data_IF_693701548295
#
_entry.id   IF_693701548295
#
_cell.length_a   1.000
_cell.length_b   1.000
_cell.length_c   1.000
_cell.angle_alpha   90.00
_cell.angle_beta   90.00
_cell.angle_gamma   90.00
#
_symmetry.space_group_name_H-M   'P 1'
#
loop_
_entity.id
_entity.type
_entity.pdbx_description
1 polymer ?
#
# COMPACT_ATOMS: atom_id res chain seq x y z
N UNK A 1 0.27 -5.62 -29.01
CA UNK A 1 0.18 -5.94 -28.06
C UNK A 1 -0.15 -6.94 -27.79
N UNK A 2 -0.28 -8.05 -26.61
CA UNK A 2 -0.45 -8.91 -26.13
C UNK A 2 -1.70 -9.19 -26.10
N UNK A 3 -2.18 -10.16 -26.30
CA UNK A 3 -3.96 -10.69 -26.47
C UNK A 3 -4.03 -10.75 -24.94
N UNK A 4 -5.82 -11.03 -24.93
CA UNK A 4 -6.11 -10.72 -23.37
C UNK A 4 -5.62 -11.92 -22.72
N UNK A 5 -5.50 -13.16 -23.57
CA UNK A 5 -4.87 -14.02 -22.47
C UNK A 5 -3.30 -14.17 -22.11
N UNK A 6 -2.84 -13.84 -23.32
CA UNK A 6 -1.19 -13.57 -22.96
C UNK A 6 -0.94 -12.75 -21.69
N UNK A 7 -1.94 -11.43 -21.58
CA UNK A 7 -1.79 -10.65 -20.41
C UNK A 7 -2.05 -11.39 -19.40
N UNK A 8 -3.44 -11.92 -19.42
CA UNK A 8 -3.33 -13.27 -18.10
C UNK A 8 -2.31 -14.23 -17.56
N UNK A 9 -1.91 -14.32 -18.63
CA UNK A 9 -0.75 -15.70 -18.30
C UNK A 9 0.58 -14.51 -17.44
N UNK A 10 0.69 -13.98 -18.29
CA UNK A 10 1.59 -12.66 -17.57
C UNK A 10 1.24 -12.57 -15.93
N UNK A 11 0.15 -11.95 -15.77
CA UNK A 11 -0.06 -11.51 -14.51
C UNK A 11 -0.17 -12.38 -13.85
N UNK A 12 -0.45 -13.39 -13.80
CA UNK A 12 -0.50 -14.85 -13.09
C UNK A 12 0.93 -15.23 -12.58
N UNK A 13 2.26 -15.45 -13.70
CA UNK A 13 3.20 -15.55 -13.32
C UNK A 13 3.94 -14.82 -12.41
N UNK A 14 3.84 -13.20 -12.52
CA UNK A 14 4.17 -12.44 -12.20
C UNK A 14 3.79 -11.99 -10.40
N UNK A 15 2.73 -12.59 -10.02
CA UNK A 15 2.31 -12.78 -9.27
C UNK A 15 2.53 -13.79 -8.62
N UNK A 16 2.98 -14.88 -8.99
CA UNK A 16 3.48 -16.03 -8.54
C UNK A 16 5.10 -15.75 -7.89
N UNK A 17 5.98 -15.05 -8.93
CA UNK A 17 6.96 -14.46 -8.54
C UNK A 17 6.92 -13.65 -7.59
N UNK A 18 5.99 -12.77 -6.80
CA UNK A 18 5.54 -11.85 -5.86
C UNK A 18 5.65 -12.42 -4.42
N UNK A 19 4.79 -13.41 -4.80
CA UNK A 19 4.41 -13.92 -3.51
C UNK A 19 5.79 -14.86 -3.01
N UNK A 20 6.56 -15.34 -3.91
CA UNK A 20 7.84 -16.46 -3.38
C UNK A 20 8.67 -15.48 -2.65
N UNK A 21 9.02 -14.40 -3.50
CA UNK A 21 9.68 -13.44 -3.16
C UNK A 21 9.18 -12.62 -1.75
N UNK A 22 8.12 -12.35 -1.63
CA UNK A 22 7.75 -11.73 -0.23
C UNK A 22 7.86 -13.09 1.41
N UNK A 23 7.38 -14.04 0.45
CA UNK A 23 7.67 -14.93 1.49
C UNK A 23 9.22 -15.33 2.02
N UNK A 24 10.29 -15.30 0.92
CA UNK A 24 11.36 -15.72 1.17
C UNK A 24 11.77 -14.47 2.27
N UNK A 25 11.22 -13.01 1.99
CA UNK A 25 11.95 -12.30 2.76
C UNK A 25 11.45 -12.07 3.62
N UNK A 26 9.84 -12.54 3.99
CA UNK A 26 9.13 -12.72 5.38
C UNK A 26 10.02 -13.84 6.28
N UNK A 27 10.44 -14.93 5.76
CA UNK A 27 10.54 -16.02 6.36
C UNK A 27 11.98 -15.48 7.32
N UNK A 28 13.30 -14.02 6.35
CA UNK A 28 14.15 -14.49 6.95
C UNK A 28 14.35 -13.69 7.72
N UNK A 29 13.13 -12.17 7.79
CA UNK A 29 13.42 -11.24 8.74
C UNK A 29 12.54 -11.49 10.14
N UNK A 30 11.64 -12.10 10.00
CA UNK A 30 10.70 -11.99 11.07
C UNK A 30 11.19 -12.52 12.38
N UNK A 31 12.18 -13.51 12.21
CA UNK A 31 12.97 -13.95 13.64
C UNK A 31 13.40 -12.51 14.54
N UNK A 32 13.67 -11.53 13.92
CA UNK A 32 14.69 -10.51 14.16
C UNK A 32 13.91 -9.10 14.64
N UNK A 33 12.36 -9.45 14.50
CA UNK A 33 11.16 -8.59 15.17
C UNK A 33 11.15 -8.37 16.31
N UNK A 34 11.55 -6.98 16.93
CA UNK A 34 11.70 -6.42 18.71
C UNK A 34 13.32 -6.97 18.88
N UNK A 35 13.80 -7.28 18.21
CA UNK A 35 15.82 -7.95 18.23
C UNK A 35 16.80 -6.90 17.44
N UNK A 36 16.21 -6.10 16.55
CA UNK A 36 17.51 -5.62 15.68
C UNK A 36 17.51 -4.44 16.60
N UNK A 37 19.11 -4.26 16.13
CA UNK A 37 18.96 -2.42 16.26
C UNK A 37 19.02 -1.43 14.83
N UNK A 38 18.44 -0.65 14.86
CA UNK A 38 17.96 -0.10 13.37
C UNK A 38 19.43 0.93 13.14
N UNK A 39 19.57 1.96 11.92
CA UNK A 39 20.35 2.42 11.91
C UNK A 39 19.68 4.11 11.44
N UNK A 40 20.53 5.10 12.44
CA UNK A 40 19.60 6.35 12.69
C UNK A 40 19.86 6.93 11.19
N UNK A 41 20.48 6.75 10.51
CA UNK A 41 20.90 7.47 8.96
C UNK A 41 20.27 7.91 8.59
N UNK A 42 18.61 7.40 8.06
CA UNK A 42 17.30 7.93 7.80
C UNK A 42 16.76 8.98 8.77
N UNK A 43 17.21 8.72 10.10
CA UNK A 43 16.76 9.93 10.55
C UNK A 43 15.84 9.19 11.83
N UNK A 44 15.01 9.39 12.91
CA UNK A 44 14.69 9.19 14.03
C UNK A 44 12.58 8.25 13.87
N UNK A 45 12.36 9.04 12.69
CA UNK A 45 11.27 8.86 12.57
C UNK A 45 11.26 8.06 11.19
N UNK A 46 12.69 7.89 10.93
CA UNK A 46 12.64 6.53 9.49
C UNK A 46 13.76 5.59 9.45
N UNK A 47 13.50 4.70 10.38
CA UNK A 47 14.47 3.51 10.62
C UNK A 47 14.51 2.17 9.63
N UNK A 48 16.14 2.36 9.25
CA UNK A 48 16.17 1.37 8.37
C UNK A 48 17.48 0.41 9.25
N UNK A 49 16.88 -0.81 9.16
CA UNK A 49 17.88 -2.30 9.50
C UNK A 49 18.39 -3.06 8.46
N UNK A 50 19.51 -3.59 8.84
CA UNK A 50 20.25 -4.86 7.92
C UNK A 50 19.01 -5.95 7.05
N UNK A 51 18.15 -6.11 7.98
CA UNK A 51 17.00 -6.63 7.70
C UNK A 51 16.00 -6.28 6.22
N UNK A 52 16.35 -4.61 6.08
CA UNK A 52 15.15 -4.03 5.13
C UNK A 52 16.49 -4.25 3.96
N UNK A 53 17.86 -3.94 4.08
CA UNK A 53 18.20 -4.07 2.83
C UNK A 53 18.51 -5.41 2.29
N UNK A 54 18.85 -6.43 3.32
CA UNK A 54 18.65 -7.75 3.03
C UNK A 54 17.79 -8.75 2.21
N UNK A 55 16.60 -8.32 3.15
CA UNK A 55 15.35 -8.65 2.25
C UNK A 55 15.47 -8.18 1.07
N UNK A 56 14.99 -6.80 0.44
CA UNK A 56 15.29 -5.65 -0.79
C UNK A 56 16.20 -6.91 -1.47
N UNK A 57 17.31 -7.09 -1.07
CA UNK A 57 18.82 -7.83 -1.93
C UNK A 57 17.86 -9.13 -2.36
N UNK A 58 17.39 -9.88 -1.81
CA UNK A 58 16.31 -11.43 -1.88
C UNK A 58 15.50 -11.10 -3.02
N UNK A 59 14.52 -10.21 -2.78
CA UNK A 59 13.42 -10.27 -3.71
C UNK A 59 14.04 -9.72 -5.03
N UNK A 60 15.21 -8.68 -4.94
CA UNK A 60 15.83 -8.45 -6.51
C UNK A 60 16.11 -9.51 -6.52
N UNK A 61 17.33 -10.23 -6.01
CA UNK A 61 17.60 -11.82 -6.94
C UNK A 61 16.72 -12.56 -7.52
N UNK A 62 15.57 -12.95 -7.01
CA UNK A 62 14.41 -13.64 -7.37
C UNK A 62 13.56 -13.03 -8.36
N UNK A 63 13.09 -11.77 -8.35
CA UNK A 63 12.90 -10.87 -9.46
C UNK A 63 13.78 -11.37 -11.29
N UNK A 64 14.86 -11.11 -10.90
CA UNK A 64 16.00 -11.16 -11.89
C UNK A 64 16.24 -12.32 -12.44
N UNK A 65 16.03 -13.04 -11.33
CA UNK A 65 15.95 -14.80 -11.75
C UNK A 65 15.46 -15.63 -12.32
N UNK A 66 14.34 -14.82 -12.21
CA UNK A 66 12.47 -15.65 -13.11
C UNK A 66 12.54 -14.59 -13.69
N UNK A 67 12.53 -13.54 -14.03
CA UNK A 67 11.76 -12.55 -14.84
C UNK A 67 13.23 -11.50 -15.05
N UNK A 68 14.12 -12.16 -16.08
CA UNK A 68 15.49 -10.39 -16.28
C UNK A 68 14.94 -9.37 -16.76
N UNK A 69 14.20 -9.80 -17.98
CA UNK A 69 13.90 -8.53 -18.49
C UNK A 69 12.90 -7.17 -17.02
N UNK A 70 13.46 -6.72 -16.23
CA UNK A 70 12.43 -6.04 -15.07
C UNK A 70 13.59 -4.61 -14.95
N UNK A 71 12.57 -3.82 -14.48
CA UNK A 71 13.48 -2.72 -13.91
C UNK A 71 12.46 -2.66 -12.37
N UNK A 72 13.35 -2.29 -11.22
CA UNK A 72 12.81 -2.40 -10.37
C UNK A 72 13.29 -1.38 -9.44
N UNK A 73 11.80 -0.81 -8.60
CA UNK A 73 12.16 0.59 -7.64
C UNK A 73 11.99 0.34 -6.25
N UNK A 74 13.11 -0.16 -5.54
CA UNK A 74 13.21 -0.36 -4.19
C UNK A 74 13.61 0.62 -3.24
N UNK A 75 12.67 0.29 -2.16
CA UNK A 75 12.77 1.72 -0.84
C UNK A 75 14.22 1.78 -0.93
N UNK A 76 14.84 0.55 -0.64
CA UNK A 76 16.44 0.80 0.00
C UNK A 76 18.01 1.30 -1.75
N UNK A 77 17.76 0.01 -2.48
CA UNK A 77 18.60 0.18 -3.42
C UNK A 77 18.20 0.76 -4.54
N UNK A 78 16.94 1.74 -4.36
CA UNK A 78 16.69 2.87 -5.50
C UNK A 78 16.17 1.74 -6.89
N UNK A 79 16.15 2.19 -8.16
CA UNK A 79 16.09 1.67 -9.22
C UNK A 79 17.52 1.00 -9.76
N UNK A 80 17.05 -0.34 -10.02
CA UNK A 80 17.92 -1.29 -10.75
C UNK A 80 17.57 -1.97 -11.90
N UNK A 81 18.07 -2.39 -13.09
CA UNK A 81 17.67 -2.99 -14.48
C UNK A 81 17.12 -2.18 -15.22
N UNK A 82 16.58 -2.13 -16.17
CA UNK A 82 16.58 -1.33 -17.42
C UNK A 82 14.94 -2.44 -18.29
N UNK A 83 14.06 -3.27 -17.70
CA UNK A 83 13.36 -4.00 -18.51
C UNK A 83 12.47 -3.39 -18.55
N UNK A 84 11.43 -3.95 -19.50
CA UNK A 84 9.72 -3.55 -19.78
C UNK A 84 9.23 -3.64 -18.16
N UNK A 85 8.78 -4.76 -17.62
CA UNK A 85 8.52 -4.80 -16.34
C UNK A 85 8.57 -4.09 -15.47
N UNK A 86 8.29 -3.16 -14.67
CA UNK A 86 8.57 -2.45 -13.63
C UNK A 86 8.47 -2.95 -11.64
N UNK A 87 8.87 -2.91 -11.05
CA UNK A 87 8.10 -3.82 -9.94
C UNK A 87 8.44 -2.62 -8.72
N UNK A 88 7.78 -2.62 -8.02
CA UNK A 88 7.77 -1.85 -6.74
C UNK A 88 8.06 -2.54 -5.72
N UNK A 89 9.04 -2.10 -4.67
CA UNK A 89 9.32 -3.32 -3.40
C UNK A 89 9.30 -2.12 -2.54
N UNK A 90 8.50 -2.71 -0.95
CA UNK A 90 9.28 -2.37 -0.33
C UNK A 90 9.46 -3.62 0.90
N UNK A 91 10.39 -3.80 1.15
CA UNK A 91 11.38 -4.86 2.03
C UNK A 91 10.79 -5.18 3.18
N UNK A 92 10.24 -3.98 4.20
CA UNK A 92 9.53 -3.96 5.05
C UNK A 92 8.40 -2.74 5.63
N UNK A 93 7.51 -2.70 5.09
CA UNK A 93 6.63 -1.23 5.05
C UNK A 93 6.15 -1.59 6.69
N UNK A 94 6.82 -1.15 7.49
CA UNK A 94 6.37 -0.69 9.35
C UNK A 94 7.43 -1.18 9.90
N UNK A 95 8.72 -0.51 9.77
CA UNK A 95 9.69 -0.72 10.05
C UNK A 95 10.23 -0.07 11.45
N UNK A 96 9.40 0.88 11.95
CA UNK A 96 9.12 1.12 12.84
C UNK A 96 8.66 0.18 14.11
N UNK A 97 7.40 -0.56 13.59
CA UNK A 97 6.93 -1.32 14.56
C UNK A 97 7.49 -2.92 14.42
N UNK A 98 8.31 -2.95 12.86
CA UNK A 98 9.16 -4.42 13.07
C UNK A 98 10.11 -4.48 14.09
N UNK A 99 10.80 -3.14 14.47
CA UNK A 99 11.98 -2.77 15.48
C UNK A 99 11.38 -3.04 16.49
N UNK A 100 10.35 -2.41 17.24
CA UNK A 100 9.54 -2.27 18.36
C UNK A 100 9.34 -3.49 18.47
N UNK A 101 9.01 -4.31 17.92
CA UNK A 101 8.29 -6.03 17.84
C UNK A 101 6.88 -5.66 17.69
N UNK A 102 6.04 -5.12 17.34
CA UNK A 102 5.03 -4.36 17.10
C UNK A 102 4.76 -5.37 15.84
N UNK A 103 3.54 -6.39 16.27
CA UNK A 103 3.64 -7.32 14.58
C UNK A 103 2.41 -6.81 13.90
N UNK A 104 2.82 -5.49 13.26
CA UNK A 104 2.06 -5.17 12.06
C UNK A 104 2.97 -4.43 11.30
N UNK A 105 3.26 -5.23 10.69
CA UNK A 105 4.55 -5.13 9.27
C UNK A 105 4.29 -5.92 8.10
N UNK A 106 4.47 -5.75 7.36
CA UNK A 106 4.65 -6.67 6.21
C UNK A 106 5.39 -6.16 4.74
N UNK A 107 5.74 -7.45 4.13
CA UNK A 107 7.06 -7.21 2.55
C UNK A 107 5.65 -6.76 1.61
N UNK A 108 5.77 -5.38 0.74
CA UNK A 108 4.71 -5.16 0.19
C UNK A 108 5.60 -5.49 -1.49
N UNK A 109 5.30 -5.78 -2.69
CA UNK A 109 5.84 -6.07 -3.89
C UNK A 109 4.50 -5.77 -4.86
N UNK A 110 4.57 -4.95 -5.98
CA UNK A 110 4.13 -4.91 -7.24
C UNK A 110 4.56 -5.06 -8.67
N UNK A 111 4.05 -5.56 -9.43
CA UNK A 111 4.44 -5.06 -10.75
C UNK A 111 3.61 -4.70 -11.82
N UNK A 112 4.45 -3.76 -12.80
CA UNK A 112 3.39 -2.70 -13.65
C UNK A 112 4.07 -3.53 -15.12
N UNK A 113 3.89 -3.40 -16.38
CA UNK A 113 3.70 -3.32 -17.49
C UNK A 113 2.96 -2.31 -18.20
N UNK A 114 3.65 -1.32 -19.05
CA UNK A 114 2.89 -0.42 -19.52
C UNK A 114 1.59 0.23 -19.36
N UNK A 115 2.03 0.87 -18.07
CA UNK A 115 1.62 1.82 -16.94
C UNK A 115 0.26 1.14 -16.64
N UNK A 116 0.09 -0.18 -16.40
CA UNK A 116 -1.19 -1.20 -15.97
C UNK A 116 -0.32 -1.84 -14.50
N UNK A 117 -0.97 -2.07 -13.52
CA UNK A 117 -0.41 -2.66 -12.70
C UNK A 117 -1.08 -4.55 -12.90
N UNK A 118 -0.08 -5.39 -13.42
CA UNK A 118 -0.75 -6.77 -13.31
C UNK A 118 -0.43 -7.72 -12.23
N UNK A 119 0.60 -7.54 -10.93
CA UNK A 119 0.33 -8.40 -9.76
C UNK A 119 0.95 -7.72 -8.80
N UNK A 120 0.36 -8.08 -7.83
CA UNK A 120 0.09 -6.95 -6.49
C UNK A 120 0.27 -8.11 -5.09
N UNK A 121 1.26 -8.07 -3.92
CA UNK A 121 0.89 -8.58 -2.78
C UNK A 121 1.54 -8.19 -1.92
N UNK A 122 0.94 -7.99 -0.45
CA UNK A 122 1.07 -7.39 0.44
C UNK A 122 0.86 -8.93 1.66
N UNK A 123 1.80 -9.08 2.21
CA UNK A 123 2.85 -10.52 3.08
C UNK A 123 2.74 -9.82 4.39
N UNK A 124 1.86 -10.31 5.13
CA UNK A 124 1.99 -9.94 6.87
C UNK A 124 2.49 -11.20 7.28
N UNK A 125 3.85 -11.77 7.31
CA UNK A 125 4.57 -12.54 8.16
C UNK A 125 4.32 -13.30 9.28
N UNK A 126 3.53 -11.88 10.38
CA UNK A 126 3.56 -11.88 11.63
C UNK A 126 2.04 -13.18 12.17
N UNK A 127 1.39 -12.86 10.97
CA UNK A 127 0.23 -13.78 10.99
C UNK A 127 0.03 -14.85 10.10
N UNK A 128 0.75 -15.07 8.98
CA UNK A 128 0.62 -15.60 7.41
C UNK A 128 -0.19 -15.52 6.74
N UNK A 129 -0.09 -14.08 6.43
CA UNK A 129 -2.08 -13.65 5.64
C UNK A 129 -1.03 -13.25 4.60
N UNK A 130 -1.20 -13.76 3.38
CA UNK A 130 -0.83 -13.14 2.22
C UNK A 130 -1.81 -12.63 1.39
N UNK A 131 -2.42 -11.12 1.44
CA UNK A 131 -3.27 -10.63 0.07
C UNK A 131 -2.38 -10.48 -1.24
N UNK A 132 -3.37 -11.17 -2.41
CA UNK A 132 -2.58 -11.56 -3.39
C UNK A 132 -3.91 -10.52 -4.27
N UNK A 133 -3.61 -10.18 -5.29
CA UNK A 133 -3.77 -9.75 -6.61
C UNK A 133 -3.40 -9.56 -7.41
N UNK A 134 -4.17 -9.80 -9.08
CA UNK A 134 -3.29 -10.30 -10.72
C UNK A 134 -5.04 -9.58 -11.07
N UNK A 135 -5.02 -9.50 -12.22
CA UNK A 135 -5.91 -9.31 -13.38
C UNK A 135 -7.49 -10.43 -13.02
N UNK A 136 -7.08 -11.32 -12.64
CA UNK A 136 -7.98 -12.43 -12.24
C UNK A 136 -8.83 -12.15 -11.29
N UNK A 137 -8.50 -10.98 -10.18
CA UNK A 137 -9.34 -10.76 -8.87
C UNK A 137 -8.01 -10.44 -7.74
N UNK A 138 -8.70 -10.64 -6.44
CA UNK A 138 -7.94 -10.50 -5.00
C UNK A 138 -8.26 -11.75 -4.37
N UNK A 139 -7.32 -11.71 -3.41
CA UNK A 139 -7.02 -13.29 -2.80
C UNK A 139 -6.51 -12.70 -1.34
N UNK A 140 -7.08 -13.49 -0.25
CA UNK A 140 -6.47 -13.70 0.69
C UNK A 140 -6.27 -15.29 1.54
N UNK A 141 -4.87 -15.37 0.95
CA UNK A 141 -4.27 -16.82 1.40
C UNK A 141 -5.04 -18.00 0.64
N UNK A 142 -5.33 -17.52 -0.25
CA UNK A 142 -5.69 -17.88 -2.11
C UNK A 142 -7.12 -17.98 -1.92
N UNK A 143 -7.96 -17.77 -1.04
CA UNK A 143 -9.44 -17.53 -0.93
C UNK A 143 -9.87 -16.52 -1.74
N UNK A 144 -10.78 -16.09 -2.11
CA UNK A 144 -11.04 -14.62 -2.67
C UNK A 144 -11.74 -14.03 -1.99
N UNK A 145 -11.47 -12.39 -1.56
CA UNK A 145 -11.59 -10.91 -0.95
C UNK A 145 -12.72 -9.78 -1.80
N UNK A 146 -13.32 -9.87 -1.12
CA UNK A 146 -14.16 -8.48 -1.34
C UNK A 146 -13.98 -7.53 -0.37
N UNK A 147 -14.00 -6.53 -1.32
CA UNK A 147 -13.85 -4.93 -0.60
C UNK A 147 -15.08 -4.33 -0.19
N UNK A 148 -15.83 -4.78 1.04
CA UNK A 148 -17.21 -4.46 1.34
C UNK A 148 -17.32 -3.88 2.74
N UNK A 149 -17.95 -2.88 3.43
CA UNK A 149 -18.33 -2.41 4.78
C UNK A 149 -19.03 -1.75 4.86
N UNK A 150 -19.06 -0.32 5.57
CA UNK A 150 -19.90 0.41 6.22
C UNK A 150 -20.41 1.49 4.87
N UNK A 151 -21.68 1.79 4.84
CA UNK A 151 -21.94 2.93 3.88
C UNK A 151 -21.90 4.52 4.25
N UNK A 152 -21.83 4.15 6.02
CA UNK A 152 -21.48 5.62 7.14
C UNK A 152 -20.28 5.33 7.91
N UNK A 153 -19.90 6.93 8.27
CA UNK A 153 -18.75 7.45 8.28
C UNK A 153 -18.66 6.58 9.85
N UNK A 154 -19.71 6.33 10.82
CA UNK A 154 -19.98 6.08 11.61
C UNK A 154 -20.36 4.68 11.98
N UNK A 155 -20.37 4.32 11.16
CA UNK A 155 -19.90 2.91 11.24
C UNK A 155 -18.53 2.22 10.40
N UNK A 156 -18.02 2.98 10.27
CA UNK A 156 -17.01 2.78 9.51
C UNK A 156 -15.45 2.76 10.45
N UNK A 157 -14.41 1.92 9.99
CA UNK A 157 -13.06 2.14 10.76
C UNK A 157 -12.80 2.78 9.84
N UNK A 158 -11.63 3.85 10.38
CA UNK A 158 -10.35 4.95 9.42
C UNK A 158 -9.08 4.11 9.92
N UNK A 159 -8.41 3.88 8.58
CA UNK A 159 -6.44 3.38 9.15
C UNK A 159 -6.31 4.60 8.35
N UNK A 160 -5.34 4.88 9.30
CA UNK A 160 -4.16 6.48 8.51
C UNK A 160 -2.96 6.38 9.22
N UNK A 161 -1.99 7.45 8.77
CA UNK A 161 -1.11 8.01 9.86
C UNK A 161 -0.75 9.37 9.91
N UNK A 162 -1.82 9.85 9.46
CA UNK A 162 -1.85 11.54 9.40
C UNK A 162 -2.91 11.50 10.80
N UNK A 163 -2.34 12.97 11.47
CA UNK A 163 -0.95 13.43 10.98
C UNK A 163 0.23 13.10 10.75
N UNK A 164 1.11 13.27 10.16
CA UNK A 164 2.27 12.50 9.66
C UNK A 164 3.03 12.77 11.07
N UNK A 165 4.08 11.64 10.94
CA UNK A 165 4.96 11.72 11.89
C UNK A 165 6.52 12.50 11.66
N UNK A 166 7.20 13.07 12.20
CA UNK A 166 8.37 13.54 12.06
C UNK A 166 8.84 14.99 11.92
N UNK A 167 7.32 15.38 12.21
CA UNK A 167 7.86 17.24 11.52
C UNK A 167 6.76 17.85 13.45
N UNK A 168 6.94 19.35 13.38
CA UNK A 168 5.88 19.90 13.91
C UNK A 168 4.08 20.02 13.48
N UNK A 169 3.29 19.51 14.20
CA UNK A 169 2.15 19.19 13.75
C UNK A 169 1.66 20.49 13.70
N UNK A 170 0.90 20.70 12.45
CA UNK A 170 0.30 22.20 11.77
C UNK A 170 -0.91 22.05 12.69
N UNK A 171 -1.58 23.13 13.47
CA UNK A 171 -2.50 23.11 14.28
C UNK A 171 -3.97 23.36 13.21
N UNK A 172 -4.16 23.02 11.73
CA UNK A 172 -5.02 23.21 11.15
C UNK A 172 -5.42 21.27 11.02
N UNK A 173 -4.29 20.97 10.71
CA UNK A 173 -4.17 19.06 10.34
C UNK A 173 -4.50 18.65 11.77
N UNK A 174 -4.62 19.49 12.60
CA UNK A 174 -4.91 19.12 14.31
C UNK A 174 -5.85 18.74 14.68
N UNK A 175 -7.09 19.98 13.62
CA UNK A 175 -8.19 20.31 13.69
C UNK A 175 -8.87 19.29 13.19
N UNK A 176 -8.47 18.94 11.59
CA UNK A 176 -8.85 17.90 10.87
C UNK A 176 -9.10 16.49 11.56
N UNK A 177 -7.27 16.51 12.37
CA UNK A 177 -8.22 15.24 12.34
C UNK A 177 -8.41 14.78 13.78
N UNK A 178 -8.71 15.87 14.85
CA UNK A 178 -9.88 16.07 15.72
C UNK A 178 -11.34 15.73 14.97
N UNK A 179 -11.82 16.53 13.68
CA UNK A 179 -12.94 16.22 13.10
C UNK A 179 -13.49 14.80 12.77
N UNK A 180 -12.15 13.74 12.90
CA UNK A 180 -12.39 12.46 12.34
C UNK A 180 -13.02 11.73 13.70
N UNK A 181 -12.03 12.01 14.62
CA UNK A 181 -12.06 10.78 15.70
C UNK A 181 -13.63 10.89 16.29
N UNK A 182 -14.76 11.95 16.33
CA UNK A 182 -15.76 11.92 16.36
C UNK A 182 -16.83 10.71 15.21
N UNK A 183 -16.67 11.28 13.72
CA UNK A 183 -17.09 11.28 12.73
C UNK A 183 -17.24 9.53 12.82
N UNK A 184 -15.91 9.07 13.14
CA UNK A 184 -15.62 7.01 12.64
C UNK A 184 -15.85 6.46 14.26
N UNK A 185 -16.42 5.50 13.40
CA UNK A 185 -16.67 3.93 14.62
C UNK A 185 -15.32 4.44 15.18
N UNK A 186 -14.30 4.01 14.54
CA UNK A 186 -13.02 3.92 15.06
C UNK A 186 -11.49 4.46 14.30
N UNK A 187 -10.95 5.13 15.03
CA UNK A 187 -9.56 5.78 14.13
C UNK A 187 -8.63 4.91 14.71
N UNK A 188 -7.42 4.14 13.55
CA UNK A 188 -6.16 3.64 13.59
C UNK A 188 -4.85 4.31 13.45
N UNK A 189 -3.87 4.70 13.63
CA UNK A 189 -2.50 4.48 13.40
C UNK A 189 -1.92 3.69 13.87
N UNK A 190 -1.44 2.78 12.72
CA UNK A 190 -1.02 1.08 12.46
C UNK A 190 0.36 1.34 12.11
N UNK A 191 0.70 2.37 11.37
CA UNK A 191 2.29 2.03 10.88
C UNK A 191 2.69 1.81 9.73
N UNK A 192 1.72 0.82 9.32
CA UNK A 192 2.39 0.17 7.71
C UNK A 192 1.44 0.80 7.08
N UNK A 193 1.54 1.33 5.99
CA UNK A 193 0.54 2.26 4.67
C UNK A 193 -0.16 1.06 3.97
N UNK A 194 0.93 -0.22 3.74
CA UNK A 194 0.45 -1.45 2.66
C UNK A 194 -0.50 -2.42 3.41
N UNK A 195 0.00 -2.50 4.70
CA UNK A 195 -1.73 -3.13 5.53
C UNK A 195 -2.43 -2.46 5.57
N UNK A 196 -2.84 -1.22 5.57
CA UNK A 196 -3.45 -0.50 5.46
C UNK A 196 -4.56 -0.57 4.20
N UNK A 197 -3.77 -0.63 3.08
CA UNK A 197 -4.83 -0.62 2.09
C UNK A 197 -5.08 -2.29 1.86
N UNK A 198 -4.53 -3.05 2.50
CA UNK A 198 -4.41 -4.88 2.18
C UNK A 198 -6.04 -4.69 3.38
N UNK A 199 -5.96 -4.50 4.49
CA UNK A 199 -7.31 -4.37 5.25
C UNK A 199 -8.32 -3.91 4.81
N UNK A 200 -8.10 -2.78 3.85
CA UNK A 200 -9.67 -2.59 3.52
C UNK A 200 -9.61 -3.05 1.97
N UNK A 201 -9.09 -3.40 1.27
CA UNK A 201 -9.12 -4.57 0.38
C UNK A 201 -10.22 -5.77 0.64
N UNK A 202 -9.58 -6.06 2.10
CA UNK A 202 -10.12 -7.25 2.85
C UNK A 202 -11.35 -6.99 3.27
N UNK A 203 -11.97 -5.96 3.94
CA UNK A 203 -13.55 -5.42 4.39
C UNK A 203 -13.11 -5.01 5.81
N UNK A 204 -11.62 -5.60 6.23
CA UNK A 204 -11.40 -5.41 7.49
C UNK A 204 -11.13 -4.02 8.02
N UNK A 205 -11.30 -2.89 7.15
CA UNK A 205 -10.94 -1.21 7.45
C UNK A 205 -12.15 -1.15 6.34
N UNK A 206 -12.65 0.22 6.69
CA UNK A 206 -13.76 0.60 5.51
C UNK A 206 -13.23 1.76 4.61
N UNK A 207 -12.16 2.52 5.28
CA UNK A 207 -11.40 3.52 4.96
C UNK A 207 -9.89 3.54 5.02
N UNK A 208 -9.15 4.16 4.01
CA UNK A 208 -7.40 4.61 4.85
C UNK A 208 -7.46 5.94 3.43
N UNK A 209 -6.43 6.52 4.14
CA UNK A 209 -6.02 8.05 3.05
C UNK A 209 -4.27 7.85 4.12
N UNK A 210 -3.94 8.41 2.82
CA UNK A 210 -2.52 8.81 3.39
C UNK A 210 -2.29 9.91 2.45
N UNK A 211 -0.58 10.48 2.99
CA UNK A 211 -0.25 11.66 2.34
C UNK A 211 1.38 12.00 2.25
N UNK A 212 2.08 12.16 1.15
CA UNK A 212 3.17 11.69 1.20
C UNK A 212 4.44 10.42 1.32
N UNK A 213 3.33 9.64 0.52
CA UNK A 213 4.03 7.78 0.41
C UNK A 213 4.57 8.18 -0.99
N UNK A 214 5.03 6.70 -0.91
CA UNK A 214 6.11 6.54 -2.04
C UNK A 214 5.16 5.48 -2.53
N UNK A 215 6.01 5.01 -4.43
CA UNK A 215 4.97 3.90 -4.75
C UNK A 215 5.28 2.59 -4.30
N UNK A 216 6.34 2.07 -3.67
CA UNK A 216 6.18 1.18 -3.12
C UNK A 216 5.66 0.98 -1.69
N UNK A 217 4.93 1.67 -1.84
CA UNK A 217 4.33 1.78 -0.31
C UNK A 217 2.64 1.14 -0.74
N UNK A 218 2.04 1.71 -1.77
CA UNK A 218 1.00 1.46 -2.22
C UNK A 218 0.51 0.61 -3.68
N UNK A 219 1.66 1.02 -4.20
CA UNK A 219 1.38 0.29 -5.47
C UNK A 219 0.72 -1.69 -5.15
N UNK A 220 1.28 -2.35 -4.41
CA UNK A 220 0.48 -3.51 -4.11
C UNK A 220 -0.90 -2.91 -3.85
N UNK A 221 -1.06 -2.14 -2.52
CA UNK A 221 -2.88 -2.20 -2.25
C UNK A 221 -3.40 -1.26 -3.20
N UNK A 222 -2.93 -0.52 -4.43
CA UNK A 222 -3.47 -0.17 -5.01
C UNK A 222 -4.38 -1.29 -5.82
N UNK A 223 -3.68 -2.17 -6.37
CA UNK A 223 -4.16 -3.75 -7.29
C UNK A 223 -5.37 -4.16 -6.47
N UNK A 224 -5.01 -4.75 -4.85
CA UNK A 224 -5.26 -5.10 -4.57
C UNK A 224 -7.09 -4.77 -4.37
N UNK A 225 -7.05 -3.22 -3.82
CA UNK A 225 -8.49 -3.12 -3.67
C UNK A 225 -9.34 -2.74 -4.88
N UNK A 226 -8.44 -2.69 -6.23
CA UNK A 226 -9.55 -2.18 -7.37
C UNK A 226 -10.17 -3.85 -7.44
N UNK A 227 -8.64 -4.79 -7.22
CA UNK A 227 -9.47 -5.95 -7.68
C UNK A 227 -10.41 -6.78 -6.53
N UNK A 228 -10.72 -6.44 -5.67
CA UNK A 228 -11.41 -6.94 -4.48
C UNK A 228 -12.64 -5.73 -4.46
N UNK A 229 -12.65 -4.89 -5.70
CA UNK A 229 -14.28 -3.67 -6.08
C UNK A 229 -14.48 -2.83 -5.11
N UNK A 230 -13.29 -2.15 -4.08
CA UNK A 230 -12.72 -1.07 -3.28
C UNK A 230 -12.48 0.17 -4.74
N UNK A 231 -12.12 0.73 -4.49
CA UNK A 231 -12.25 1.97 -4.93
C UNK A 231 -10.85 3.17 -4.15
N UNK A 232 -9.60 3.19 -5.11
CA UNK A 232 -8.64 3.94 -4.99
C UNK A 232 -8.68 5.10 -5.46
N UNK A 233 -8.64 6.34 -4.86
CA UNK A 233 -8.69 7.80 -5.64
C UNK A 233 -7.18 8.28 -5.23
N UNK A 234 -6.82 9.30 -6.04
CA UNK A 234 -5.50 9.97 -6.35
C UNK A 234 -6.37 11.75 -6.39
N UNK A 235 -5.88 12.79 -5.53
CA UNK A 235 -6.31 14.18 -6.12
C UNK A 235 -6.24 14.06 -7.83
N UNK A 236 -6.88 14.95 -8.12
CA UNK A 236 -7.14 15.10 -9.95
C UNK A 236 -5.94 15.89 -10.00
N UNK A 237 -5.09 17.14 -9.35
CA UNK A 237 -4.22 18.02 -9.87
C UNK A 237 -2.91 17.51 -10.89
N UNK A 238 -2.84 15.90 -10.78
CA UNK A 238 -1.88 15.36 -11.90
C UNK A 238 -2.36 14.04 -13.00
N UNK A 239 -1.95 14.64 -13.95
CA UNK A 239 -3.05 13.84 -14.34
C UNK A 239 -2.13 12.16 -14.56
N UNK A 240 -1.08 12.39 -14.62
CA UNK A 240 0.23 11.76 -14.23
C UNK A 240 -0.36 10.61 -13.69
N UNK A 241 -0.97 10.97 -12.14
CA UNK A 241 -1.16 9.53 -11.21
C UNK A 241 -2.23 9.46 -11.24
N UNK A 242 -3.16 10.55 -12.05
CA UNK A 242 -4.91 9.77 -12.38
C UNK A 242 -4.59 8.73 -13.21
N UNK A 243 -3.62 8.83 -14.78
CA UNK A 243 -3.54 7.30 -15.08
C UNK A 243 -2.53 6.18 -14.56
N UNK A 244 -1.98 6.59 -13.29
CA UNK A 244 -0.78 6.04 -12.66
C UNK A 244 -1.29 5.77 -11.33
N UNK A 245 -2.44 5.52 -10.54
CA UNK A 245 -2.48 5.97 -9.23
C UNK A 245 -1.16 5.75 -8.44
N UNK A 246 -1.09 5.02 -8.43
CA UNK A 246 0.51 4.08 -7.41
C UNK A 246 1.50 5.38 -7.48
N UNK A 247 1.37 6.43 -8.54
CA UNK A 247 2.70 7.74 -8.30
C UNK A 247 2.18 8.59 -7.79
N UNK A 248 1.26 8.52 -6.91
CA UNK A 248 0.55 9.95 -6.29
C UNK A 248 1.33 9.75 -4.96
N UNK A 249 1.64 10.66 -4.48
CA UNK A 249 2.18 10.52 -2.98
C UNK A 249 0.65 10.68 -1.75
N UNK A 250 -0.27 10.83 -2.39
CA UNK A 250 -1.60 11.37 -1.86
C UNK A 250 -2.72 10.57 -2.07
N UNK A 251 -3.56 9.85 -1.09
CA UNK A 251 -4.41 8.76 -1.93
C UNK A 251 -5.52 8.43 -0.78
N UNK A 252 -6.70 8.13 -1.21
CA UNK A 252 -7.34 7.65 -0.26
C UNK A 252 -8.02 5.98 -0.83
N UNK A 253 -7.96 4.90 -0.11
CA UNK A 253 -8.52 3.42 -0.23
C UNK A 253 -9.76 3.61 0.06
N UNK A 254 -10.73 3.33 -0.29
CA UNK A 254 -12.24 3.10 0.30
C UNK A 254 -12.56 1.98 -0.28
N UNK A 255 -13.31 1.25 1.04
CA UNK A 255 -14.21 -0.63 0.21
C UNK A 255 -15.45 0.74 -0.66
N UNK A 256 -16.20 -0.55 -1.63
CA UNK A 256 -16.71 0.08 -2.74
C UNK A 256 -18.25 0.36 -1.94
N UNK A 257 -18.34 0.35 -1.10
CA UNK A 257 -19.76 0.47 0.03
C UNK A 257 -19.71 2.21 0.32
N UNK A 258 -18.25 2.49 0.61
CA UNK A 258 -18.51 4.20 1.26
C UNK A 258 -17.78 5.07 0.47
N UNK A 259 -19.00 5.83 0.12
CA UNK A 259 -18.77 7.13 -1.13
C UNK A 259 -17.92 8.32 0.13
N UNK A 260 -17.01 8.83 -0.87
CA UNK A 260 -16.11 10.22 -0.39
C UNK A 260 -16.95 11.16 -0.14
N UNK A 261 -17.92 11.38 -1.17
CA UNK A 261 -18.73 12.53 -0.97
C UNK A 261 -19.90 12.66 -0.22
N UNK A 262 -20.37 11.73 1.00
CA UNK A 262 -20.82 11.32 1.85
C UNK A 262 -20.04 11.45 3.33
N UNK A 263 -18.95 11.31 3.17
CA UNK A 263 -17.80 11.13 4.20
C UNK A 263 -17.36 12.29 4.61
N UNK A 264 -16.98 12.69 5.57
CA UNK A 264 -16.39 13.52 6.30
C UNK A 264 -14.88 13.42 5.88
N UNK A 265 -14.35 12.20 5.13
CA UNK A 265 -13.12 12.42 4.43
C UNK A 265 -13.24 13.56 3.25
N UNK A 266 -14.07 13.78 2.57
CA UNK A 266 -14.72 14.36 1.42
C UNK A 266 -15.02 15.73 1.56
N UNK A 267 -15.29 16.14 3.19
CA UNK A 267 -15.49 17.31 3.26
C UNK A 267 -14.06 18.29 3.82
N UNK A 268 -13.42 17.41 4.95
CA UNK A 268 -12.49 17.58 5.70
C UNK A 268 -11.36 17.66 5.10
N UNK A 269 -10.90 16.43 4.51
CA UNK A 269 -9.53 15.70 4.05
C UNK A 269 -9.43 16.35 2.74
N UNK A 270 -10.69 15.77 1.83
CA UNK A 270 -10.16 15.97 0.49
C UNK A 270 -10.07 17.23 0.09
N UNK A 271 -11.35 17.90 0.16
CA UNK A 271 -11.67 19.58 -0.08
C UNK A 271 -10.51 20.39 0.57
N UNK A 272 -9.83 20.32 1.49
CA UNK A 272 -8.87 20.99 2.07
C UNK A 272 -7.56 20.70 1.89
N UNK A 273 -7.37 19.47 1.80
CA UNK A 273 -5.71 18.77 1.72
C UNK A 273 -5.43 18.90 0.39
N UNK A 274 -6.16 18.96 -0.38
CA UNK A 274 -6.15 18.28 -2.27
C UNK A 274 -6.55 19.77 -3.14
N UNK A 275 -7.05 20.88 -2.33
CA UNK A 275 -7.20 22.00 -2.77
C UNK A 275 -8.89 22.01 -4.00
N UNK A 276 -9.61 20.92 -3.55
CA UNK A 276 -10.78 20.50 -4.28
C UNK A 276 -11.89 21.79 -4.53
N UNK A 277 -11.45 23.38 -5.27
CA UNK A 277 -12.35 24.19 -5.64
C UNK A 277 -12.91 23.02 -6.98
N UNK A 278 -13.52 22.54 -7.31
CA UNK A 278 -14.47 22.17 -8.33
C UNK A 278 -14.55 20.60 -9.04
N UNK A 279 -13.57 19.82 -8.41
CA UNK A 279 -13.91 17.98 -8.69
C UNK A 279 -14.50 17.82 -7.30
N UNK A 280 -16.05 17.50 -7.82
CA UNK A 280 -16.73 16.45 -6.95
C UNK A 280 -16.05 15.08 -7.50
N UNK A 281 -15.76 14.01 -5.92
CA UNK A 281 -14.97 13.47 -6.06
C UNK A 281 -15.93 12.09 -7.32
N UNK A 282 -15.37 11.44 -8.07
CA UNK A 282 -15.57 10.61 -8.88
C UNK A 282 -16.84 9.59 -8.18
N UNK A 283 -17.78 9.90 -9.35
CA UNK A 283 -19.10 8.52 -8.61
C UNK A 283 -18.16 6.95 -8.80
#
# INVERSE_FOLDING_TARGET
MPTDREADALSAHLLDIAIAAAHDAGAYFTPFAGRIAYDEKKGFFDPVTECDRESERRIVERIFREHPDSTIVGEEGGQQGSGAVQWYVDPIDGTNNFVAGIPFFCVSIAAALDGKLLAGVVYDPSKGETFAASTAGATLNGEPMQSTGSTTDAGSTLLTEFPRSGRPVDPDELARFGALLPSFRAVRRMGSTALHLAYVAAGRADATFGMGTNPWDIAAGVLLIQQAGGRFLVPPANEAAVAQPWLSPDYFGLTGDLYLERSVLGTVVWRDLFGGREAAPPR
#
